data_IF_223384456459
#
_entry.id   IF_223384456459
#
_cell.length_a   1.000
_cell.length_b   1.000
_cell.length_c   1.000
_cell.angle_alpha   90.00
_cell.angle_beta   90.00
_cell.angle_gamma   90.00
#
_symmetry.space_group_name_H-M   'P 1'
#
loop_
_entity.id
_entity.type
_entity.pdbx_description
1 polymer ?
#
# COMPACT_ATOMS: atom_id res chain seq x y z
N UNK A 1 7.35 13.24 0.28
CA UNK A 1 7.02 14.35 0.54
C UNK A 1 5.60 14.50 2.07
N UNK A 2 5.88 15.80 2.44
CA UNK A 2 5.04 16.20 3.42
C UNK A 2 4.05 15.34 3.36
N UNK A 3 3.23 15.77 2.26
CA UNK A 3 1.71 15.00 1.46
C UNK A 3 1.49 13.77 1.70
N UNK A 4 2.21 13.06 1.30
CA UNK A 4 2.00 11.47 1.70
C UNK A 4 2.55 11.44 3.31
N UNK A 5 3.08 11.44 3.79
CA UNK A 5 2.73 11.41 5.74
C UNK A 5 2.06 11.77 6.13
N UNK A 6 1.10 13.21 5.52
CA UNK A 6 -0.35 13.34 6.03
C UNK A 6 -1.21 12.10 5.48
N UNK A 7 -1.29 11.77 4.59
CA UNK A 7 -2.24 10.81 3.60
C UNK A 7 -2.44 9.51 4.32
N UNK A 8 -0.69 9.11 4.99
CA UNK A 8 -0.39 8.19 6.13
C UNK A 8 -1.52 7.92 7.05
N UNK A 9 -1.71 9.34 7.77
CA UNK A 9 -2.13 9.07 9.34
C UNK A 9 -3.79 9.48 8.56
N UNK A 10 -4.05 9.29 7.89
CA UNK A 10 -5.61 8.98 7.53
C UNK A 10 -6.02 7.86 7.07
N UNK A 11 -5.06 6.76 7.19
CA UNK A 11 -5.19 5.26 6.78
C UNK A 11 -4.96 4.63 7.92
N UNK A 12 -5.37 3.48 8.60
CA UNK A 12 -5.23 2.43 9.55
C UNK A 12 -3.98 1.16 9.11
N UNK A 13 -3.75 1.33 7.77
CA UNK A 13 -2.98 0.45 7.29
C UNK A 13 -2.55 0.84 6.25
N UNK A 14 -0.99 0.61 5.21
CA UNK A 14 -0.11 0.73 4.22
C UNK A 14 0.02 -0.33 3.80
N UNK A 15 -0.49 -0.50 2.61
CA UNK A 15 -0.07 -1.85 1.84
C UNK A 15 0.70 -1.88 0.78
N UNK A 16 2.16 -2.82 0.92
CA UNK A 16 3.07 -3.00 -0.42
C UNK A 16 3.13 -4.05 -0.82
N UNK A 17 3.85 -4.35 -2.38
CA UNK A 17 4.05 -5.51 -2.78
C UNK A 17 5.79 -6.01 -1.61
N UNK A 18 5.64 -7.20 -2.10
CA UNK A 18 7.67 -7.82 -1.32
C UNK A 18 8.40 -7.09 -2.25
N UNK A 19 8.22 -6.71 -3.40
CA UNK A 19 9.51 -6.09 -4.19
C UNK A 19 9.77 -4.58 -3.95
N UNK A 20 8.96 -4.13 -3.79
CA UNK A 20 9.13 -3.09 -2.75
C UNK A 20 9.61 -2.70 -1.25
N UNK A 21 9.51 -3.88 -0.58
CA UNK A 21 10.27 -4.34 1.01
C UNK A 21 11.40 -4.16 0.55
N UNK A 22 12.13 -5.97 -0.43
CA UNK A 22 13.15 -5.73 -1.11
C UNK A 22 14.38 -5.04 -1.41
N UNK A 23 13.62 -4.10 -2.20
CA UNK A 23 14.36 -2.78 -3.01
C UNK A 23 14.35 -1.74 -2.11
N UNK A 24 13.49 -1.39 -0.84
CA UNK A 24 13.00 -0.23 -0.95
C UNK A 24 13.77 -0.38 0.85
N UNK A 25 13.64 -1.22 1.40
CA UNK A 25 13.36 -1.47 2.58
C UNK A 25 12.79 -0.07 3.66
N UNK A 26 11.21 -0.31 3.72
CA UNK A 26 10.53 1.14 3.63
C UNK A 26 10.11 0.95 5.04
N UNK A 27 9.82 1.99 5.77
CA UNK A 27 9.11 2.53 7.12
C UNK A 27 8.01 2.16 6.87
N UNK A 28 6.74 2.51 6.08
CA UNK A 28 5.75 2.74 6.06
C UNK A 28 5.36 3.50 7.29
N UNK A 29 5.72 4.76 7.53
CA UNK A 29 5.36 5.49 8.55
C UNK A 29 5.30 6.67 8.32
N UNK A 30 4.54 7.56 9.42
CA UNK A 30 4.03 8.71 9.12
C UNK A 30 5.28 10.14 9.77
N UNK A 31 6.45 9.91 9.73
CA UNK A 31 7.37 10.33 10.45
C UNK A 31 7.96 12.01 10.47
N UNK A 32 7.68 12.48 9.25
CA UNK A 32 8.09 13.95 8.82
C UNK A 32 7.25 14.90 9.38
N UNK A 33 5.91 14.46 9.61
CA UNK A 33 4.70 15.57 10.85
C UNK A 33 5.57 16.39 11.87
N UNK A 34 5.08 17.59 11.96
CA UNK A 34 6.36 18.34 12.99
C UNK A 34 5.59 17.65 14.47
N UNK A 35 4.19 16.78 14.75
CA UNK A 35 3.66 16.31 15.58
C UNK A 35 3.29 14.55 15.16
N UNK A 36 4.04 14.08 15.25
CA UNK A 36 4.17 12.48 14.66
C UNK A 36 3.26 12.07 15.95
N UNK A 37 2.07 11.37 14.85
CA UNK A 37 1.36 10.68 16.23
C UNK A 37 1.60 9.59 17.16
N UNK A 38 1.12 9.04 17.82
CA UNK A 38 1.60 7.99 18.81
C UNK A 38 1.86 6.47 18.15
N UNK A 39 2.18 5.51 18.56
CA UNK A 39 2.49 4.70 17.67
C UNK A 39 0.82 3.80 17.35
N UNK A 40 0.03 3.84 18.16
CA UNK A 40 -1.54 3.23 18.03
C UNK A 40 -1.91 3.39 17.47
N UNK A 41 -1.91 4.92 16.74
CA UNK A 41 -2.21 5.84 15.30
C UNK A 41 -1.68 5.65 14.32
N UNK A 42 -0.34 4.89 14.14
CA UNK A 42 0.23 4.71 12.99
C UNK A 42 -0.37 4.02 12.02
N UNK A 43 -0.34 3.90 10.94
CA UNK A 43 -0.99 2.46 10.33
C UNK A 43 -0.37 1.69 10.16
N UNK A 44 -0.74 0.44 10.19
CA UNK A 44 -0.45 -1.12 9.98
C UNK A 44 0.39 -1.01 8.43
N UNK A 45 1.89 -1.62 8.84
CA UNK A 45 2.42 -1.67 7.64
C UNK A 45 1.48 -3.31 6.91
N UNK A 46 1.83 -3.54 6.26
CA UNK A 46 0.75 -4.69 5.10
C UNK A 46 1.23 -5.34 3.81
N UNK A 47 2.18 -6.30 3.77
CA UNK A 47 3.28 -6.67 3.20
C UNK A 47 2.30 -8.01 2.07
N UNK A 48 2.05 -8.00 0.61
CA UNK A 48 2.02 -8.69 -0.36
C UNK A 48 3.32 -9.60 -0.51
N UNK A 49 3.64 -10.82 -0.11
CA UNK A 49 4.46 -11.62 0.02
C UNK A 49 4.23 -13.27 -0.23
N UNK A 50 3.52 -13.31 -1.31
CA UNK A 50 3.10 -14.88 -1.62
C UNK A 50 4.29 -16.15 -1.33
N UNK A 51 5.46 -15.78 -1.00
CA UNK A 51 6.61 -16.90 -0.67
C UNK A 51 7.21 -16.61 0.36
N UNK A 52 6.61 -15.64 1.55
CA UNK A 52 7.43 -15.03 2.93
C UNK A 52 8.84 -14.76 2.37
N UNK A 53 9.31 -14.12 1.48
CA UNK A 53 10.62 -13.62 0.98
C UNK A 53 11.47 -12.30 2.22
N UNK A 54 10.21 -11.89 3.05
CA UNK A 54 10.19 -10.69 3.65
C UNK A 54 11.52 -10.85 4.94
N UNK A 55 12.19 -9.90 4.67
CA UNK A 55 13.45 -10.17 5.18
C UNK A 55 13.33 -9.43 6.36
N UNK A 56 13.79 -10.58 8.05
CA UNK A 56 13.41 -10.56 9.31
C UNK A 56 13.90 -9.80 10.09
N UNK A 57 14.91 -8.76 9.51
CA UNK A 57 15.62 -7.90 9.91
C UNK A 57 15.21 -6.28 9.08
N UNK A 58 14.08 -6.56 8.23
CA UNK A 58 13.66 -5.27 7.36
C UNK A 58 13.34 -4.29 8.73
N UNK A 59 13.08 -3.26 8.39
CA UNK A 59 12.78 -1.95 9.17
C UNK A 59 11.21 -1.89 9.63
N UNK A 60 10.64 -2.31 8.97
CA UNK A 60 9.22 -2.66 9.39
C UNK A 60 9.08 -3.11 10.71
N UNK A 61 9.79 -4.91 10.79
CA UNK A 61 10.05 -5.60 12.05
C UNK A 61 10.73 -4.75 13.03
N UNK A 62 12.06 -4.30 12.50
CA UNK A 62 12.88 -4.23 13.47
C UNK A 62 12.24 -2.33 13.92
N UNK A 63 11.38 -2.04 13.55
CA UNK A 63 10.38 -0.65 14.18
C UNK A 63 9.67 -0.91 15.18
N UNK A 64 9.00 -2.15 15.03
CA UNK A 64 8.01 -2.91 15.38
C UNK A 64 8.69 -3.33 17.29
N UNK A 65 9.88 -3.88 16.81
CA UNK A 65 10.36 -4.36 17.93
C UNK A 65 11.19 -3.54 19.02
N UNK A 66 11.10 -2.00 18.64
CA UNK A 66 12.21 -1.30 19.37
C UNK A 66 10.62 -0.38 19.15
N UNK A 67 9.44 -0.67 19.49
CA UNK A 67 8.01 0.15 20.00
C UNK A 67 8.13 1.32 19.39
N UNK A 68 8.35 1.52 17.84
CA UNK A 68 8.11 3.14 17.17
C UNK A 68 7.23 2.78 16.13
N UNK A 69 6.63 1.45 15.82
CA UNK A 69 6.38 1.18 14.79
C UNK A 69 4.58 -0.18 14.93
N UNK A 70 3.91 0.09 13.90
CA UNK A 70 2.98 -1.00 14.24
C UNK A 70 3.16 -2.13 13.68
N UNK A 71 2.79 -3.57 14.46
CA UNK A 71 2.95 -4.58 13.42
C UNK A 71 2.83 -4.97 12.44
N UNK A 72 3.56 -5.49 11.59
CA UNK A 72 3.62 -5.52 10.28
C UNK A 72 2.51 -6.85 10.01
N UNK A 73 1.42 -6.67 8.92
CA UNK A 73 0.98 -7.90 8.61
C UNK A 73 1.66 -8.22 7.70
N UNK A 74 2.02 -9.72 7.41
CA UNK A 74 2.13 -10.08 5.94
C UNK A 74 1.14 -11.60 5.29
N UNK A 75 0.43 -11.26 4.26
CA UNK A 75 -0.28 -12.09 3.48
C UNK A 75 0.59 -12.88 2.45
N UNK A 76 -0.06 -14.19 3.02
CA UNK A 76 1.25 -15.09 1.91
C UNK A 76 0.33 -16.28 1.07
N UNK A 77 0.75 -17.16 0.34
CA UNK A 77 -0.26 -18.33 -0.21
C UNK A 77 -0.21 -19.36 0.95
N UNK A 78 -0.97 -20.15 0.78
CA UNK A 78 -0.80 -21.56 1.98
C UNK A 78 0.40 -22.21 1.21
N UNK A 79 0.79 -22.35 0.36
CA UNK A 79 1.72 -22.77 -0.20
C UNK A 79 3.08 -22.40 -0.11
N UNK A 80 3.46 -21.14 0.94
CA UNK A 80 4.36 -20.67 1.32
C UNK A 80 4.97 -21.57 2.60
N UNK A 81 6.22 -21.35 2.93
CA UNK A 81 6.84 -22.59 3.62
C UNK A 81 6.55 -22.29 4.80
N UNK A 82 6.31 -23.37 5.91
CA UNK A 82 5.85 -23.15 7.14
C UNK A 82 6.95 -22.37 7.85
N UNK A 83 8.19 -23.11 7.26
CA UNK A 83 9.34 -22.77 8.34
C UNK A 83 9.67 -21.40 8.31
N UNK A 84 9.40 -20.35 6.73
CA UNK A 84 9.60 -19.01 7.07
C UNK A 84 8.32 -18.11 7.70
N UNK A 85 7.48 -18.91 7.54
CA UNK A 85 6.27 -18.40 8.48
C UNK A 85 6.36 -18.06 10.15
N UNK A 86 7.41 -19.41 10.45
CA UNK A 86 7.53 -19.23 12.23
C UNK A 86 8.86 -18.20 12.15
N UNK A 87 9.65 -18.31 11.69
CA UNK A 87 10.91 -17.28 11.03
C UNK A 87 10.23 -16.18 11.45
N UNK A 88 9.47 -15.44 10.80
CA UNK A 88 8.70 -14.16 10.64
C UNK A 88 7.87 -14.03 11.98
N UNK A 89 6.94 -14.65 11.91
CA UNK A 89 6.57 -14.33 13.44
C UNK A 89 7.17 -14.46 14.76
N UNK A 90 8.50 -15.45 14.67
CA UNK A 90 9.17 -14.75 15.95
C UNK A 90 9.96 -13.63 16.12
N UNK A 91 9.86 -13.38 14.96
CA UNK A 91 10.71 -11.49 14.56
C UNK A 91 9.72 -11.15 14.80
N UNK A 92 8.71 -10.93 15.14
CA UNK A 92 7.20 -10.09 15.29
C UNK A 92 6.35 -9.57 14.02
N UNK A 93 6.30 -10.46 13.10
CA UNK A 93 5.34 -10.36 12.16
C UNK A 93 4.10 -10.91 12.65
N UNK A 94 2.76 -10.16 12.11
CA UNK A 94 2.24 -11.52 11.93
C UNK A 94 2.26 -11.91 10.70
N UNK A 95 2.02 -13.18 10.45
CA UNK A 95 1.77 -13.86 9.16
C UNK A 95 0.21 -14.48 8.66
N UNK A 96 -0.18 -14.40 7.56
CA UNK A 96 -1.16 -14.74 7.10
C UNK A 96 -1.44 -15.16 6.04
N UNK A 97 -1.24 -17.06 6.01
CA UNK A 97 -1.68 -17.87 4.57
C UNK A 97 -3.06 -17.73 4.32
N UNK A 98 -3.01 -18.10 3.39
CA UNK A 98 -4.56 -17.88 2.78
C UNK A 98 -4.44 -18.75 1.00
N UNK A 99 -5.85 -19.26 0.61
CA UNK A 99 -5.82 -20.14 -0.46
C UNK A 99 -5.78 -19.26 -1.71
N UNK A 100 -5.85 -18.44 -1.73
CA UNK A 100 -5.99 -17.23 -3.16
C UNK A 100 -5.60 -15.81 -2.80
N UNK A 101 -4.65 -15.44 -3.53
CA UNK A 101 -3.98 -13.99 -3.43
C UNK A 101 -4.98 -12.97 -4.41
N UNK A 102 -6.40 -13.44 -3.98
CA UNK A 102 -7.27 -12.45 -4.75
C UNK A 102 -7.24 -11.34 -4.10
N UNK A 103 -8.25 -9.88 -4.43
CA UNK A 103 -8.37 -8.79 -4.10
C UNK A 103 -9.44 -8.97 -2.62
N UNK A 104 -10.52 -10.22 -3.42
CA UNK A 104 -11.24 -9.91 -2.12
C UNK A 104 -11.15 -10.48 -1.22
N UNK A 105 -10.54 -11.82 -1.17
CA UNK A 105 -9.67 -12.48 0.26
C UNK A 105 -8.82 -11.73 0.70
N UNK A 106 -7.95 -10.94 0.22
CA UNK A 106 -6.69 -10.18 0.55
C UNK A 106 -7.39 -8.88 1.60
N UNK A 107 -8.84 -8.34 1.07
CA UNK A 107 -9.01 -6.86 1.59
C UNK A 107 -9.91 -7.67 2.91
N UNK A 108 -10.54 -9.19 2.87
CA UNK A 108 -10.96 -9.54 3.58
C UNK A 108 -10.42 -10.04 5.13
N UNK A 109 -9.08 -10.07 5.00
CA UNK A 109 -8.19 -10.27 5.75
C UNK A 109 -7.71 -9.46 6.32
N UNK A 110 -7.15 -8.33 5.61
CA UNK A 110 -6.84 -6.74 6.03
C UNK A 110 -8.00 -6.59 6.97
N UNK A 111 -9.38 -6.73 6.70
CA UNK A 111 -10.11 -6.23 7.22
C UNK A 111 -10.51 -6.71 8.82
N UNK A 112 -10.34 -8.29 8.82
CA UNK A 112 -10.18 -9.24 9.68
C UNK A 112 -9.31 -8.49 11.15
N UNK A 113 -8.39 -7.86 10.05
CA UNK A 113 -6.85 -7.98 11.18
C UNK A 113 -6.92 -6.09 11.47
N UNK A 114 -8.63 -5.25 11.40
CA UNK A 114 -8.92 -4.56 12.21
C UNK A 114 -8.35 -3.04 11.15
N UNK A 115 -7.62 -3.49 10.06
CA UNK A 115 -7.92 -2.12 8.94
C UNK A 115 -8.78 -1.64 8.41
N UNK A 116 -9.81 -0.76 8.49
CA UNK A 116 -10.84 -0.22 7.86
C UNK A 116 -10.38 0.98 6.81
N UNK A 117 -9.43 1.91 6.86
CA UNK A 117 -8.81 2.35 5.64
C UNK A 117 -7.42 1.93 5.39
N UNK A 118 -7.56 1.63 3.96
CA UNK A 118 -6.26 0.78 3.23
C UNK A 118 -5.05 1.76 2.08
N UNK A 119 -4.42 2.14 2.42
CA UNK A 119 -3.48 3.03 1.87
C UNK A 119 -2.52 2.36 0.74
N UNK A 120 -2.60 2.21 -0.40
CA UNK A 120 -1.69 0.95 -1.30
C UNK A 120 -0.69 1.66 -1.50
N UNK A 121 0.41 1.50 -1.67
CA UNK A 121 0.97 2.52 -2.18
C UNK A 121 1.86 1.75 -2.90
N UNK A 122 2.61 0.30 -3.88
CA UNK A 122 3.34 0.02 -3.97
C UNK A 122 3.32 -1.24 -4.32
N UNK A 123 3.93 -1.89 -5.09
CA UNK A 123 4.79 -2.02 -6.03
C UNK A 123 3.87 -1.82 -7.41
N UNK A 124 4.44 -1.67 -8.52
CA UNK A 124 4.01 -1.31 -9.94
C UNK A 124 2.87 -2.69 -9.82
N UNK A 125 3.23 -4.39 -9.72
CA UNK A 125 2.37 -5.03 -9.91
C UNK A 125 1.02 -5.80 -8.71
N UNK A 126 1.49 -4.48 -7.52
CA UNK A 126 0.14 -4.97 -7.07
C UNK A 126 -0.94 -3.69 -6.97
N UNK A 127 -0.30 -1.89 -7.92
CA UNK A 127 -1.14 -1.11 -7.98
C UNK A 127 -1.94 -1.90 -8.95
N UNK A 128 -1.46 -2.56 -10.32
CA UNK A 128 -1.64 -2.98 -11.71
C UNK A 128 -2.86 -3.81 -11.43
N UNK A 129 -2.84 -4.71 -10.15
CA UNK A 129 -3.76 -5.65 -10.36
C UNK A 129 -4.54 -5.28 -9.59
N UNK A 130 -4.93 -4.26 -8.72
CA UNK A 130 -5.52 -3.87 -8.05
C UNK A 130 -6.68 -2.81 -9.23
N UNK A 131 -5.79 -2.16 -9.95
CA UNK A 131 -6.27 -1.21 -11.18
C UNK A 131 -7.35 -2.09 -12.06
N UNK A 132 -6.99 -2.89 -12.26
CA UNK A 132 -7.82 -4.21 -12.94
C UNK A 132 -9.08 -4.49 -12.29
N UNK A 133 -9.13 -4.35 -11.04
CA UNK A 133 -10.46 -4.55 -10.44
C UNK A 133 -10.73 -3.30 -9.65
N UNK A 134 -11.45 -1.92 -10.35
CA UNK A 134 -11.63 -0.92 -9.72
C UNK A 134 -12.80 -0.73 -8.71
N UNK A 135 -13.48 -1.78 -8.49
CA UNK A 135 -14.84 -1.93 -7.60
C UNK A 135 -14.10 -2.12 -6.01
N UNK A 136 -12.96 -2.21 -6.44
CA UNK A 136 -12.17 -2.72 -4.87
C UNK A 136 -11.58 -1.12 -4.40
N UNK A 137 -11.37 -0.27 -5.26
CA UNK A 137 -10.92 1.54 -4.97
C UNK A 137 -11.97 2.27 -4.55
N UNK A 138 -12.06 3.05 -3.47
CA UNK A 138 -12.80 4.26 -3.40
C UNK A 138 -12.02 5.56 -3.76
N UNK A 139 -11.20 5.59 -4.10
CA UNK A 139 -10.49 6.44 -4.41
C UNK A 139 -8.78 6.90 -4.76
N UNK A 140 -8.44 7.15 -5.79
CA UNK A 140 -6.95 7.37 -6.45
C UNK A 140 -6.63 8.90 -6.50
N UNK A 141 -4.88 8.54 -6.15
CA UNK A 141 -4.32 9.81 -5.96
C UNK A 141 -3.01 9.48 -6.53
N UNK A 142 -2.84 10.25 -7.76
CA UNK A 142 -1.53 10.38 -8.53
C UNK A 142 -0.69 12.07 -8.18
N UNK A 143 0.23 11.43 -7.89
CA UNK A 143 1.31 12.93 -7.48
C UNK A 143 2.31 12.67 -9.20
N UNK A 144 2.13 13.80 -9.52
CA UNK A 144 2.74 14.16 -11.11
C UNK A 144 3.56 15.37 -10.65
N UNK A 145 5.19 14.51 -10.78
CA UNK A 145 6.39 15.69 -10.40
C UNK A 145 6.85 16.30 -11.82
N UNK A 146 7.77 17.60 -12.19
CA UNK A 146 7.62 17.92 -12.48
C UNK A 146 9.25 17.80 -13.61
N UNK A 147 9.23 16.18 -13.46
CA UNK A 147 10.79 16.12 -13.91
C UNK A 147 10.22 14.31 -14.92
N UNK A 148 11.57 14.75 -15.57
CA UNK A 148 11.10 13.12 -17.10
C UNK A 148 12.26 12.26 -16.85
N UNK A 149 11.99 11.21 -16.43
CA UNK A 149 12.26 10.10 -16.51
C UNK A 149 12.45 9.04 -17.79
N UNK A 150 13.94 8.66 -17.44
CA UNK A 150 14.59 8.18 -18.97
C UNK A 150 13.69 6.92 -19.51
N UNK A 151 14.27 6.17 -20.69
CA UNK A 151 13.58 5.34 -21.19
C UNK A 151 13.14 3.52 -20.55
N UNK A 152 14.78 3.48 -19.38
CA UNK A 152 14.71 2.56 -17.83
C UNK A 152 13.47 2.97 -17.05
N UNK A 153 12.65 3.72 -17.15
CA UNK A 153 12.04 4.10 -15.84
C UNK A 153 10.82 2.83 -15.62
N UNK A 154 10.68 2.53 -14.21
CA UNK A 154 9.44 1.51 -14.00
C UNK A 154 8.49 2.42 -13.77
N UNK A 155 7.15 1.83 -14.54
CA UNK A 155 5.90 2.35 -13.81
C UNK A 155 5.03 1.04 -14.03
N UNK A 156 3.54 1.62 -13.77
CA UNK A 156 2.76 0.80 -13.96
C UNK A 156 2.14 0.91 -15.39
N UNK A 157 1.30 -0.51 -15.79
CA UNK A 157 0.53 -0.27 -16.95
C UNK A 157 -0.77 -0.19 -17.39
N UNK A 158 -1.66 -0.21 -16.17
CA UNK A 158 -2.85 0.21 -16.37
C UNK A 158 -3.71 1.40 -16.67
N UNK A 159 -4.38 2.11 -17.46
CA UNK A 159 -5.05 2.98 -17.23
C UNK A 159 -5.30 4.04 -16.47
N UNK A 160 -5.26 5.15 -16.41
CA UNK A 160 -5.97 6.13 -15.22
C UNK A 160 -7.30 6.03 -15.99
N UNK A 161 -8.60 6.37 -15.30
CA UNK A 161 -9.74 6.56 -15.31
C UNK A 161 -10.01 7.72 -16.15
N UNK A 162 -10.71 7.42 -17.34
CA UNK A 162 -11.00 8.40 -18.36
C UNK A 162 -12.27 9.09 -17.81
N UNK A 163 -12.48 10.04 -17.25
CA UNK A 163 -14.07 10.21 -17.31
C UNK A 163 -14.75 11.47 -18.42
N UNK A 164 -13.99 11.39 -20.05
CA UNK A 164 -14.53 11.78 -21.17
C UNK A 164 -14.48 10.70 -22.38
N UNK A 165 -14.67 9.28 -21.81
CA UNK A 165 -14.90 7.83 -22.51
C UNK A 165 -16.25 8.13 -22.71
N UNK A 166 -16.77 8.02 -24.34
CA UNK A 166 -18.16 7.97 -24.12
C UNK A 166 -18.72 6.38 -23.62
N UNK A 167 -18.40 6.25 -22.79
CA UNK A 167 -18.82 4.96 -22.04
C UNK A 167 -19.23 5.19 -21.13
N UNK A 168 -20.53 5.12 -20.12
CA UNK A 168 -20.86 5.47 -18.79
C UNK A 168 -19.98 4.75 -17.70
N UNK A 169 -18.96 3.82 -18.57
CA UNK A 169 -17.53 3.17 -17.63
C UNK A 169 -17.12 3.91 -17.04
N UNK A 170 -17.36 4.05 -15.47
CA UNK A 170 -16.67 3.29 -14.42
C UNK A 170 -16.77 3.83 -12.80
N UNK A 171 -18.05 4.73 -12.75
CA UNK A 171 -18.69 5.12 -11.52
C UNK A 171 -17.41 6.12 -10.50
N UNK A 172 -16.33 6.81 -11.53
CA UNK A 172 -15.87 7.29 -11.18
C UNK A 172 -15.97 9.21 -10.99
N UNK A 173 -15.78 9.61 -10.15
CA UNK A 173 -16.34 11.32 -10.52
C UNK A 173 -14.77 12.29 -10.95
N UNK A 174 -15.54 13.27 -11.86
CA UNK A 174 -14.59 14.04 -12.36
C UNK A 174 -13.28 14.15 -11.69
N UNK A 175 -11.81 14.37 -11.88
CA UNK A 175 -10.70 14.44 -11.36
C UNK A 175 -10.60 15.64 -10.53
N UNK A 176 -10.54 16.28 -9.12
CA UNK A 176 -9.96 17.25 -8.41
C UNK A 176 -8.31 16.93 -8.81
N UNK A 177 -7.70 18.55 -8.85
CA UNK A 177 -6.41 18.69 -9.48
C UNK A 177 -5.71 20.14 -8.70
N UNK A 178 -4.87 19.87 -7.45
CA UNK A 178 -4.39 20.55 -6.72
C UNK A 178 -2.43 20.66 -7.06
N UNK A 179 -1.91 21.29 -6.41
CA UNK A 179 -0.54 21.87 -6.66
C UNK A 179 -0.43 21.51 -5.67
N UNK A 180 0.53 20.49 -4.74
CA UNK A 180 1.55 20.68 -3.77
C UNK A 180 2.57 21.04 -3.59
N UNK A 181 3.23 22.09 -4.05
CA UNK A 181 4.62 22.32 -3.91
C UNK A 181 5.26 22.34 -5.48
N UNK A 182 5.92 22.10 -5.93
CA UNK A 182 5.51 21.96 -7.44
C UNK A 182 5.64 20.52 -8.14
N UNK A 183 4.65 19.96 -7.55
CA UNK A 183 3.77 18.56 -7.69
C UNK A 183 2.47 18.70 -7.91
N UNK A 184 1.86 18.13 -9.19
CA UNK A 184 0.61 18.48 -9.18
C UNK A 184 -0.06 17.00 -8.92
N UNK A 185 -1.28 17.80 -8.00
CA UNK A 185 -1.94 16.18 -7.40
C UNK A 185 -3.41 16.06 -7.98
N UNK A 186 -3.35 14.84 -8.58
CA UNK A 186 -4.73 14.60 -9.48
C UNK A 186 -5.57 13.46 -8.41
N UNK A 187 -6.67 13.57 -7.98
CA UNK A 187 -7.49 12.83 -7.14
C UNK A 187 -8.66 12.24 -7.90
N UNK A 188 -9.50 10.78 -8.30
CA UNK A 188 -10.55 10.74 -8.65
C UNK A 188 -11.15 9.86 -7.28
N UNK A 189 -12.56 10.29 -6.95
CA UNK A 189 -13.45 9.47 -6.22
C UNK A 189 -14.45 8.40 -6.70
N UNK A 190 -14.47 6.92 -6.18
CA UNK A 190 -15.71 6.59 -6.85
C UNK A 190 -16.89 6.75 -6.54
N UNK A 191 -18.35 7.00 -7.36
CA UNK A 191 -19.21 6.94 -6.54
C UNK A 191 -19.90 5.94 -6.62
N UNK A 192 -20.31 5.88 -5.37
CA UNK A 192 -20.84 4.55 -4.55
C UNK A 192 -22.37 3.78 -4.81
#
# INVERSE_FOLDING_TARGET
MLMTHTLRTLHDGILVGIGTVLNDNPQLNARLLSQPPPVAQLPRPVVLDSQLRTPIDCKLIRNHAAGVGRQPLILASEQASQQRRLELERAGAEVVQMPSLDWQTILKHIHAAGVRRLMVEGGAAVIDSLMQQPQHINALLVTIAPVTVGPQGFGFSSPLPDVHAKDEQAGWSPPNRSKFGKDDVVVWHRHR
#
